data_IF_846497727536
#
_entry.id   IF_846497727536
#
_cell.length_a   1.000
_cell.length_b   1.000
_cell.length_c   1.000
_cell.angle_alpha   90.00
_cell.angle_beta   90.00
_cell.angle_gamma   90.00
#
_symmetry.space_group_name_H-M   'P 1'
#
loop_
_entity.id
_entity.type
_entity.pdbx_description
1 polymer ?
#
# COMPACT_ATOMS: atom_id res chain seq x y z
N UNK A 1 11.78 11.23 -6.83
CA UNK A 1 12.81 11.55 -5.63
C UNK A 1 13.38 11.04 -4.42
N UNK A 2 12.37 10.09 -4.05
CA UNK A 2 12.77 9.39 -2.95
C UNK A 2 13.71 8.02 -3.29
N UNK A 3 12.86 7.59 -4.57
CA UNK A 3 13.95 6.62 -4.80
C UNK A 3 15.45 6.63 -5.36
N UNK A 4 15.86 8.22 -5.78
CA UNK A 4 17.10 8.64 -6.03
C UNK A 4 17.80 8.37 -4.88
N UNK A 5 17.08 9.10 -3.91
CA UNK A 5 17.53 9.12 -2.60
C UNK A 5 18.16 7.82 -2.14
N UNK A 6 17.07 6.88 -2.00
CA UNK A 6 17.18 5.67 -1.88
C UNK A 6 18.68 5.46 -2.54
N UNK A 7 18.45 5.44 -3.53
CA UNK A 7 19.58 4.72 -4.87
C UNK A 7 20.86 5.28 -4.39
N UNK A 8 21.33 6.61 -3.69
CA UNK A 8 22.06 6.97 -2.91
C UNK A 8 22.66 6.70 -2.31
N UNK A 9 21.88 6.32 -1.50
CA UNK A 9 22.62 5.27 -0.23
C UNK A 9 22.90 3.75 -0.15
N UNK A 10 22.86 3.39 -1.49
CA UNK A 10 22.96 2.12 -1.63
C UNK A 10 21.95 1.00 -1.91
N UNK A 11 20.98 1.50 -1.69
CA UNK A 11 19.60 0.74 -1.93
C UNK A 11 19.34 0.38 -2.98
N UNK A 12 18.37 -0.73 -3.18
CA UNK A 12 18.31 -1.22 -4.92
C UNK A 12 16.37 -0.94 -4.91
N UNK A 13 16.15 -0.14 -5.55
CA UNK A 13 14.66 -0.16 -6.35
C UNK A 13 13.92 -0.97 -7.22
N UNK A 14 13.04 -1.96 -7.13
CA UNK A 14 12.75 -2.78 -7.93
C UNK A 14 10.90 -2.45 -7.81
N UNK A 15 10.96 -3.09 -9.14
CA UNK A 15 9.09 -2.58 -9.33
C UNK A 15 8.47 -4.02 -10.22
N UNK A 16 7.54 -4.43 -9.97
CA UNK A 16 6.79 -5.54 -10.42
C UNK A 16 5.24 -5.50 -10.60
N UNK A 17 5.05 -5.55 -12.32
CA UNK A 17 3.97 -4.68 -12.65
C UNK A 17 2.45 -5.55 -12.35
N UNK A 18 1.50 -5.48 -11.46
CA UNK A 18 0.92 -6.32 -10.95
C UNK A 18 -0.63 -5.15 -11.12
N UNK A 19 -0.65 -4.16 -11.52
CA UNK A 19 -1.62 -3.29 -11.06
C UNK A 19 -3.00 -3.31 -11.65
N UNK A 20 -2.94 -4.46 -12.85
CA UNK A 20 -4.46 -4.69 -13.30
C UNK A 20 -4.76 -5.87 -12.53
N UNK A 21 -4.13 -6.02 -11.63
CA UNK A 21 -4.37 -7.57 -10.44
C UNK A 21 -5.32 -6.86 -9.27
N UNK A 22 -4.89 -5.89 -9.01
CA UNK A 22 -5.63 -4.70 -8.17
C UNK A 22 -5.50 -5.61 -6.27
N UNK A 23 -3.90 -6.05 -6.51
CA UNK A 23 -3.96 -6.52 -5.18
C UNK A 23 -4.46 -7.93 -5.15
N UNK A 24 -5.05 -8.66 -5.75
CA UNK A 24 -5.72 -9.76 -5.63
C UNK A 24 -5.43 -11.36 -5.44
N UNK A 25 -5.29 -12.36 -5.00
CA UNK A 25 -4.34 -13.05 -4.93
C UNK A 25 -3.30 -13.87 -6.12
N UNK A 26 -4.08 -13.58 -6.94
CA UNK A 26 -2.75 -13.55 -8.28
C UNK A 26 -1.71 -12.29 -8.62
N UNK A 27 -1.82 -11.45 -7.92
CA UNK A 27 -1.07 -10.14 -7.70
C UNK A 27 0.04 -10.90 -6.43
N UNK A 28 -0.34 -10.98 -5.13
CA UNK A 28 0.16 -11.76 -4.56
C UNK A 28 1.09 -12.78 -4.94
N UNK A 29 0.64 -13.96 -5.83
CA UNK A 29 2.04 -14.69 -5.93
C UNK A 29 2.91 -14.60 -6.62
N UNK A 30 2.09 -13.75 -7.97
CA UNK A 30 3.46 -13.10 -8.33
C UNK A 30 4.23 -12.50 -8.00
N UNK A 31 4.12 -11.48 -7.12
CA UNK A 31 5.20 -10.73 -5.94
C UNK A 31 5.90 -11.77 -5.37
N UNK A 32 5.18 -12.64 -4.30
CA UNK A 32 6.06 -14.07 -4.41
C UNK A 32 7.26 -14.26 -5.05
N UNK A 33 6.82 -14.45 -5.78
CA UNK A 33 7.43 -14.95 -7.00
C UNK A 33 8.99 -14.19 -7.25
N UNK A 34 8.48 -12.76 -7.62
CA UNK A 34 9.42 -12.12 -7.67
C UNK A 34 10.68 -11.66 -6.59
N UNK A 35 9.90 -11.67 -5.53
CA UNK A 35 10.81 -12.09 -4.26
C UNK A 35 11.47 -12.90 -4.39
N UNK A 36 11.19 -13.97 -4.37
CA UNK A 36 11.78 -14.94 -4.50
C UNK A 36 13.22 -15.40 -5.16
N UNK A 37 12.96 -14.54 -6.51
CA UNK A 37 14.21 -14.21 -7.63
C UNK A 37 15.20 -13.75 -7.15
N UNK A 38 14.60 -12.36 -6.42
CA UNK A 38 15.22 -11.35 -6.20
C UNK A 38 16.38 -11.94 -4.87
N UNK A 39 15.41 -12.46 -3.94
CA UNK A 39 16.79 -12.82 -2.98
C UNK A 39 17.36 -14.27 -3.45
N UNK A 40 17.07 -14.87 -3.95
CA UNK A 40 17.56 -16.66 -4.24
C UNK A 40 18.85 -16.27 -5.33
N UNK A 41 18.50 -15.57 -6.42
CA UNK A 41 19.39 -15.20 -7.42
C UNK A 41 19.88 -14.00 -7.61
N UNK A 42 19.82 -12.75 -6.66
CA UNK A 42 20.84 -11.44 -6.44
C UNK A 42 21.12 -11.48 -4.85
N UNK A 43 20.70 -12.54 -3.91
CA UNK A 43 21.34 -11.85 -2.93
C UNK A 43 20.52 -10.57 -2.27
N UNK A 44 19.87 -10.09 -2.76
CA UNK A 44 18.51 -8.99 -2.23
C UNK A 44 18.54 -9.72 -0.63
N UNK A 45 18.40 -8.58 0.50
CA UNK A 45 17.62 -8.20 2.10
C UNK A 45 16.49 -9.28 1.64
N UNK A 46 16.51 -10.13 3.13
CA UNK A 46 15.14 -10.75 3.79
C UNK A 46 14.16 -10.03 3.76
N UNK A 47 14.54 -8.77 4.12
CA UNK A 47 13.16 -7.89 4.30
C UNK A 47 13.01 -6.48 3.66
N UNK A 48 11.74 -6.31 2.97
CA UNK A 48 11.78 -5.59 1.41
C UNK A 48 11.32 -4.31 2.16
N UNK A 49 11.09 -2.71 2.15
CA UNK A 49 10.41 -1.39 2.28
C UNK A 49 9.74 -1.72 1.01
N UNK A 50 8.39 -1.66 1.03
CA UNK A 50 7.12 -1.62 0.38
C UNK A 50 6.70 -0.17 0.24
N UNK A 51 7.07 0.23 -1.24
CA UNK A 51 6.19 1.55 -1.86
C UNK A 51 4.88 1.28 -1.95
N UNK A 52 3.96 2.36 -2.45
CA UNK A 52 2.64 1.83 -2.94
C UNK A 52 1.77 3.55 -2.93
N UNK A 53 2.32 3.56 -4.27
CA UNK A 53 1.17 5.13 -4.87
C UNK A 53 -0.64 4.45 -5.10
N UNK A 54 -1.18 5.39 -4.76
CA UNK A 54 -2.58 5.18 -5.43
C UNK A 54 -3.01 3.88 -5.17
N UNK A 55 -3.14 3.29 -6.30
CA UNK A 55 -4.14 1.60 -6.62
C UNK A 55 -3.22 0.63 -5.94
N UNK A 56 -1.69 1.41 -6.03
CA UNK A 56 -0.53 0.45 -5.59
C UNK A 56 -1.10 0.09 -4.00
N UNK A 57 -1.32 0.57 -3.22
CA UNK A 57 -1.68 0.65 -1.79
C UNK A 57 -2.43 -0.92 -1.34
N UNK A 58 -3.41 -1.77 -2.69
CA UNK A 58 -3.84 -2.68 -2.58
C UNK A 58 -2.89 -3.82 -3.02
N UNK A 59 -1.53 -3.85 -3.52
CA UNK A 59 -0.79 -5.11 -3.94
C UNK A 59 0.00 -4.31 -2.42
N UNK A 60 0.71 -3.42 -1.55
CA UNK A 60 2.05 -3.27 -1.11
C UNK A 60 0.83 -4.06 0.50
N UNK A 61 -0.50 -3.95 0.97
CA UNK A 61 -0.81 -4.39 1.72
C UNK A 61 -0.98 -5.76 1.98
N UNK A 62 -1.52 -6.34 0.59
CA UNK A 62 -2.14 -7.86 0.63
C UNK A 62 -0.95 -8.69 0.43
N UNK A 63 0.04 -8.08 0.03
CA UNK A 63 1.89 -9.04 -0.05
C UNK A 63 1.91 -9.02 1.12
N UNK A 64 1.91 -7.90 1.90
CA UNK A 64 2.11 -7.90 3.14
C UNK A 64 1.48 -8.17 4.47
N UNK A 65 0.49 -8.73 4.39
CA UNK A 65 -0.35 -9.58 5.04
C UNK A 65 -0.19 -10.57 5.37
N UNK A 66 0.15 -11.68 3.53
CA UNK A 66 0.70 -12.72 3.33
C UNK A 66 2.09 -12.96 3.70
N UNK A 67 2.77 -11.79 4.10
CA UNK A 67 4.39 -12.40 3.93
C UNK A 67 4.91 -11.51 5.42
N UNK A 68 4.20 -11.37 6.33
CA UNK A 68 5.00 -9.55 7.24
C UNK A 68 6.24 -9.88 8.02
N UNK A 69 6.70 -11.50 7.96
CA UNK A 69 8.19 -11.36 8.25
C UNK A 69 9.14 -10.70 7.10
N UNK A 70 8.34 -11.02 5.74
CA UNK A 70 9.67 -10.19 4.71
C UNK A 70 9.79 -8.77 4.30
N UNK A 71 8.65 -8.05 5.57
CA UNK A 71 8.83 -6.84 5.13
C UNK A 71 9.11 -5.69 6.01
N UNK A 72 10.07 -4.68 5.92
CA UNK A 72 10.79 -3.80 6.98
C UNK A 72 9.68 -2.93 7.28
N UNK A 73 9.35 -2.50 6.32
CA UNK A 73 7.90 -0.99 6.68
C UNK A 73 7.10 -1.37 4.87
N UNK A 74 6.22 -0.33 5.20
CA UNK A 74 5.15 0.06 4.28
C UNK A 74 5.24 1.61 3.93
N UNK A 75 5.21 2.17 2.93
CA UNK A 75 4.60 3.65 2.34
C UNK A 75 3.61 3.40 2.13
N UNK A 76 2.63 4.18 2.03
CA UNK A 76 1.43 4.40 0.98
C UNK A 76 1.44 6.08 0.53
N UNK A 77 1.62 6.03 -0.84
CA UNK A 77 1.26 7.58 -1.07
C UNK A 77 -0.07 7.75 -1.91
N UNK A 78 -0.90 8.20 -1.08
CA UNK A 78 -2.41 8.54 -1.01
C UNK A 78 -3.08 7.15 -1.74
N UNK A 79 -2.42 5.68 -0.91
CA UNK A 79 -2.99 4.66 -1.04
C UNK A 79 -4.40 4.21 -1.25
N UNK A 80 -4.87 3.25 -1.92
CA UNK A 80 -5.83 2.54 -2.14
C UNK A 80 -5.77 1.73 -0.86
N UNK A 81 -6.84 1.58 0.42
CA UNK A 81 -7.14 0.54 1.07
C UNK A 81 -8.24 -0.45 1.47
N UNK A 82 -9.19 0.49 0.32
CA UNK A 82 -10.28 -0.68 0.19
C UNK A 82 -10.84 -0.59 -1.61
N UNK A 83 -10.92 -1.54 -1.67
CA UNK A 83 -11.43 -1.44 -3.43
C UNK A 83 -13.10 -1.20 -3.48
N UNK A 84 -13.26 -0.85 -2.77
CA UNK A 84 -14.71 -0.38 -2.23
C UNK A 84 -15.02 1.03 -2.90
N UNK A 85 -14.12 1.53 -1.81
CA UNK A 85 -13.77 2.99 -2.38
C UNK A 85 -13.50 3.80 -3.61
N UNK A 86 -11.89 2.97 -3.95
CA UNK A 86 -11.37 3.03 -5.34
C UNK A 86 -11.09 2.10 -5.74
N UNK A 87 -12.01 0.73 -6.93
CA UNK A 87 -12.40 1.77 -7.80
C UNK A 87 -13.56 1.58 -7.66
N UNK A 88 -14.24 0.89 -6.57
CA UNK A 88 -15.75 0.73 -6.70
C UNK A 88 -17.07 2.15 -6.52
N UNK A 89 -16.10 3.31 -5.89
CA UNK A 89 -17.02 4.39 -6.29
C UNK A 89 -18.39 3.92 -4.92
N UNK A 90 -18.14 2.91 -4.10
CA UNK A 90 -19.38 2.38 -2.75
C UNK A 90 -19.61 3.55 -2.04
N UNK A 91 -18.61 4.67 -1.85
CA UNK A 91 -18.45 5.69 -0.71
C UNK A 91 -18.49 6.81 -1.35
N UNK A 92 -17.76 7.87 -0.90
CA UNK A 92 -17.50 9.45 -1.52
C UNK A 92 -16.95 9.71 -2.66
N UNK A 93 -16.06 8.75 -2.43
CA UNK A 93 -15.17 8.96 -4.31
C UNK A 93 -16.20 8.78 -5.20
N UNK A 94 -15.56 8.87 -6.46
CA UNK A 94 -16.76 8.84 -7.78
C UNK A 94 -16.29 7.36 -8.13
N UNK A 95 -15.19 6.74 -8.21
CA UNK A 95 -15.18 5.52 -8.52
C UNK A 95 -14.93 5.50 -9.68
N UNK A 96 -14.53 4.43 -10.79
CA UNK A 96 -14.42 4.01 -12.14
C UNK A 96 -14.68 2.69 -12.36
N UNK A 97 -15.99 3.13 -13.25
CA UNK A 97 -16.88 1.60 -13.43
C UNK A 97 -16.03 0.58 -14.07
N UNK A 98 -15.43 1.01 -15.37
CA UNK A 98 -14.23 -0.37 -15.92
C UNK A 98 -13.80 -0.17 -15.17
N UNK A 99 -12.76 0.64 -14.37
CA UNK A 99 -11.98 -0.20 -13.53
C UNK A 99 -12.19 -1.17 -12.31
N UNK A 100 -13.72 -1.31 -12.15
CA UNK A 100 -14.10 -1.75 -11.09
C UNK A 100 -14.46 -2.65 -11.63
N UNK A 101 -14.93 -3.21 -12.82
CA UNK A 101 -14.92 -4.44 -13.73
C UNK A 101 -14.04 -4.98 -13.46
N UNK A 102 -13.26 -4.81 -13.88
CA UNK A 102 -11.68 -4.99 -13.98
C UNK A 102 -11.55 -5.84 -12.76
N UNK A 103 -11.14 -5.15 -11.40
CA UNK A 103 -11.09 -5.62 -10.42
C UNK A 103 -11.95 -6.46 -9.88
N UNK A 104 -13.28 -6.78 -10.15
CA UNK A 104 -13.95 -7.94 -10.11
C UNK A 104 -13.46 -9.31 -10.39
N UNK A 105 -13.35 -8.62 -11.68
CA UNK A 105 -12.69 -9.67 -12.38
C UNK A 105 -11.19 -10.45 -11.67
N UNK A 106 -10.35 -9.47 -11.45
CA UNK A 106 -9.09 -9.92 -11.08
C UNK A 106 -9.33 -10.90 -9.68
N UNK A 107 -10.51 -10.04 -9.10
CA UNK A 107 -10.72 -11.10 -7.67
C UNK A 107 -11.42 -12.35 -7.99
N UNK A 108 -11.85 -12.68 -8.70
CA UNK A 108 -13.39 -13.59 -9.43
C UNK A 108 -14.43 -13.79 -8.29
N UNK A 109 -14.54 -12.22 -7.69
CA UNK A 109 -16.11 -11.87 -7.53
C UNK A 109 -17.33 -11.47 -8.22
N UNK A 110 -18.39 -11.66 -7.87
CA UNK A 110 -19.14 -11.16 -8.40
C UNK A 110 -19.65 -9.37 -7.06
N UNK A 111 -20.75 -8.58 -7.76
CA UNK A 111 -20.69 -6.98 -7.11
C UNK A 111 -21.16 -7.54 -5.28
N UNK A 112 -22.13 -8.11 -5.19
CA UNK A 112 -22.32 -8.68 -4.28
C UNK A 112 -21.40 -9.07 -3.29
N UNK A 113 -20.64 -10.39 -3.68
CA UNK A 113 -19.63 -10.92 -3.23
C UNK A 113 -18.46 -9.73 -2.87
N UNK A 114 -18.24 -8.73 -3.41
CA UNK A 114 -17.35 -7.77 -3.33
C UNK A 114 -17.74 -6.63 -2.45
N UNK A 115 -19.13 -6.77 -2.20
CA UNK A 115 -19.55 -5.46 -1.04
C UNK A 115 -18.93 -6.46 0.73
N UNK A 116 -19.22 -7.96 0.14
CA UNK A 116 -19.19 -8.37 1.46
C UNK A 116 -17.89 -8.64 1.77
N UNK A 117 -16.60 -8.30 0.77
CA UNK A 117 -15.17 -8.99 0.83
C UNK A 117 -14.80 -8.39 2.04
N UNK A 118 -14.32 -8.98 3.00
CA UNK A 118 -13.16 -8.55 4.07
C UNK A 118 -11.58 -8.91 3.75
N UNK A 119 -11.05 -8.50 2.73
CA UNK A 119 -9.70 -8.67 2.35
C UNK A 119 -8.82 -7.54 1.95
N UNK A 120 -9.48 -6.77 2.10
CA UNK A 120 -8.95 -5.27 1.47
C UNK A 120 -7.67 -4.83 2.67
N UNK A 121 -6.97 -3.81 2.25
CA UNK A 121 -6.12 -3.41 2.94
C UNK A 121 -6.58 -3.00 4.66
N UNK A 122 -7.97 -2.43 4.76
CA UNK A 122 -7.97 -1.55 5.69
C UNK A 122 -8.53 -3.14 6.54
N UNK A 123 -8.71 -4.40 5.91
CA UNK A 123 -9.23 -5.40 6.80
C UNK A 123 -7.72 -6.63 7.04
N UNK A 124 -8.01 -7.34 8.28
CA UNK A 124 -6.42 -8.13 8.58
C UNK A 124 -5.45 -7.45 9.02
N UNK A 125 -5.14 -6.46 9.26
CA UNK A 125 -3.83 -5.66 10.03
C UNK A 125 -3.10 -6.12 11.02
N UNK A 126 -3.77 -6.85 11.94
CA UNK A 126 -3.69 -7.73 13.43
C UNK A 126 -2.20 -8.53 12.84
N UNK A 127 -1.98 -9.10 11.45
CA UNK A 127 -0.64 -9.72 11.15
C UNK A 127 0.36 -8.41 11.42
N UNK A 128 0.13 -7.23 10.70
CA UNK A 128 1.18 -6.58 10.63
C UNK A 128 1.65 -5.87 11.92
N UNK A 129 0.50 -5.73 12.37
CA UNK A 129 0.92 -4.93 13.90
C UNK A 129 1.28 -6.19 15.16
N UNK A 130 1.26 -7.44 14.89
CA UNK A 130 2.16 -8.62 15.62
C UNK A 130 3.49 -8.63 14.98
N UNK A 131 3.58 -8.25 13.78
CA UNK A 131 4.74 -8.33 13.11
C UNK A 131 5.70 -6.83 13.63
N UNK A 132 5.09 -5.76 14.18
CA UNK A 132 5.46 -4.29 14.43
C UNK A 132 6.09 -3.75 12.74
N UNK A 133 5.34 -4.45 11.44
CA UNK A 133 5.69 -2.97 10.92
C UNK A 133 5.74 -2.24 10.67
N UNK A 134 6.16 -0.92 10.82
CA UNK A 134 5.55 0.19 10.95
C UNK A 134 5.41 0.62 9.33
N UNK A 135 4.41 1.63 9.62
CA UNK A 135 3.26 2.48 8.28
C UNK A 135 3.71 4.08 8.38
N UNK A 136 3.82 4.69 6.91
CA UNK A 136 4.03 5.89 6.42
C UNK A 136 3.09 5.70 5.50
N UNK A 137 1.94 6.94 5.46
CA UNK A 137 1.43 7.44 4.26
C UNK A 137 1.51 9.05 4.56
N UNK A 138 1.43 9.54 3.12
CA UNK A 138 1.31 10.46 2.69
C UNK A 138 0.07 10.75 1.97
N UNK A 139 -0.59 12.36 1.95
CA UNK A 139 -2.01 12.18 1.83
C UNK A 139 -2.22 13.48 1.41
N UNK A 140 -3.24 13.66 0.48
CA UNK A 140 -3.54 14.74 0.38
C UNK A 140 -5.35 15.10 0.92
N UNK A 141 -5.74 15.59 2.02
CA UNK A 141 -6.40 15.76 2.99
C UNK A 141 -7.92 16.70 1.91
N UNK A 142 -7.94 17.48 0.37
CA UNK A 142 -9.19 17.10 -0.58
C UNK A 142 -8.74 15.89 -1.07
N UNK A 143 -8.44 15.01 -1.08
CA UNK A 143 -8.50 13.63 -2.28
C UNK A 143 -10.10 13.11 -2.35
N UNK A 144 -10.35 13.63 -3.81
CA UNK A 144 -11.93 12.97 -4.21
C UNK A 144 -12.08 11.78 -4.89
N UNK A 145 -10.61 11.27 -5.35
CA UNK A 145 -10.24 10.10 -6.06
C UNK A 145 -10.51 8.59 -5.18
N UNK A 146 -9.35 8.97 -3.81
CA UNK A 146 -8.97 7.77 -3.21
C UNK A 146 -9.44 8.67 -1.65
N UNK A 147 -10.58 8.81 -1.25
CA UNK A 147 -10.85 9.76 -0.45
C UNK A 147 -10.25 9.21 1.40
N UNK A 148 -9.40 10.24 1.81
CA UNK A 148 -9.06 9.75 2.74
C UNK A 148 -9.75 9.04 4.09
N UNK A 149 -10.70 9.23 4.19
CA UNK A 149 -11.92 9.14 5.52
C UNK A 149 -12.37 7.80 5.27
N UNK A 150 -12.29 7.02 3.76
CA UNK A 150 -12.21 5.86 3.51
C UNK A 150 -11.07 4.58 3.70
N UNK A 151 -10.02 5.34 3.47
CA UNK A 151 -8.36 4.34 3.16
C UNK A 151 -7.76 4.61 4.17
N UNK A 152 -6.49 5.68 4.24
CA UNK A 152 -6.06 6.41 5.28
C UNK A 152 -6.23 6.77 6.62
N UNK A 153 -7.33 7.10 6.80
CA UNK A 153 -7.82 7.49 8.36
C UNK A 153 -8.19 5.78 8.68
N UNK A 154 -8.94 5.07 7.74
CA UNK A 154 -9.43 3.64 8.47
C UNK A 154 -8.40 3.13 9.05
N UNK A 155 -6.84 2.71 8.13
CA UNK A 155 -5.52 2.42 8.22
C UNK A 155 -5.05 2.53 9.60
N UNK A 156 -4.94 4.07 9.52
CA UNK A 156 -4.27 5.00 10.82
C UNK A 156 -5.54 4.67 12.06
N UNK A 157 -6.37 5.05 12.35
CA UNK A 157 -7.73 4.36 13.35
C UNK A 157 -6.91 2.77 14.17
N UNK A 158 -7.45 1.82 12.78
CA UNK A 158 -7.36 0.54 13.34
C UNK A 158 -5.93 0.28 14.01
N UNK A 159 -4.81 0.60 12.64
CA UNK A 159 -3.55 -0.06 13.19
C UNK A 159 -2.96 0.78 14.74
N UNK A 160 -3.31 1.92 15.10
CA UNK A 160 -3.09 2.17 16.14
C UNK A 160 -3.76 1.72 17.36
N UNK A 161 -5.31 1.03 17.33
CA UNK A 161 -5.66 0.44 17.88
C UNK A 161 -5.79 -1.12 18.29
N UNK A 162 -4.74 -1.54 17.44
CA UNK A 162 -3.55 -2.39 17.13
C UNK A 162 -2.37 -2.68 17.97
N UNK A 163 -1.89 -1.82 18.70
CA UNK A 163 -0.51 -0.92 18.98
C UNK A 163 0.21 -1.12 17.88
N UNK A 164 -0.02 -1.01 16.79
CA UNK A 164 0.97 -0.53 15.62
C UNK A 164 1.35 0.56 15.44
N UNK A 165 2.36 0.75 14.69
CA UNK A 165 2.90 2.38 14.57
C UNK A 165 2.70 2.85 13.10
N UNK A 166 2.18 3.82 12.81
CA UNK A 166 2.00 4.82 11.29
C UNK A 166 2.16 6.00 11.87
N UNK A 167 2.97 6.68 10.80
CA UNK A 167 2.98 7.87 10.57
C UNK A 167 2.13 8.51 9.54
N UNK A 168 1.03 9.66 9.60
CA UNK A 168 0.86 9.79 8.13
C UNK A 168 1.23 11.78 8.44
N UNK A 169 1.72 12.06 7.12
CA UNK A 169 1.71 13.10 6.31
C UNK A 169 0.51 13.90 5.72
N UNK A 170 -0.37 14.78 6.43
CA UNK A 170 -1.61 15.60 6.19
C UNK A 170 -0.82 16.66 4.83
N UNK A 171 -1.74 16.42 3.52
CA UNK A 171 -0.87 17.65 2.42
C UNK A 171 -2.74 18.52 2.92
N UNK A 172 -2.45 19.55 3.06
CA UNK A 172 -3.49 21.05 3.30
C UNK A 172 -4.07 21.12 2.06
N UNK A 173 -5.06 20.90 1.53
CA UNK A 173 -5.92 21.70 0.56
C UNK A 173 -5.18 20.64 -0.67
N UNK A 174 -4.63 20.46 -0.53
CA UNK A 174 -4.02 18.85 -1.92
C UNK A 174 -5.30 17.87 -2.05
N UNK A 175 -5.41 17.42 -3.07
CA UNK A 175 -6.36 16.51 -4.18
C UNK A 175 -5.62 15.39 -4.23
N UNK A 176 -5.32 14.28 -5.14
CA UNK A 176 -4.86 12.77 -5.05
C UNK A 176 -3.58 13.40 -5.63
N UNK A 177 -3.33 14.52 -6.24
CA UNK A 177 -1.96 14.73 -7.07
C UNK A 177 -1.50 16.03 -6.68
N UNK A 178 -0.40 16.48 -6.44
CA UNK A 178 0.41 15.93 -7.03
C UNK A 178 1.13 14.98 -5.86
N UNK A 179 1.45 13.78 -5.85
CA UNK A 179 1.49 12.96 -5.04
C UNK A 179 3.15 13.43 -4.36
N UNK A 180 3.69 12.29 -3.39
CA UNK A 180 4.89 12.36 -2.57
C UNK A 180 4.95 13.65 -1.95
N UNK A 181 6.49 13.95 -1.85
CA UNK A 181 6.78 15.05 -0.94
C UNK A 181 7.51 15.87 -1.72
N UNK A 182 7.82 17.00 -1.42
CA UNK A 182 9.02 18.12 -2.21
C UNK A 182 10.02 17.79 -1.86
N UNK A 183 10.46 17.81 -0.79
CA UNK A 183 11.71 17.00 0.37
C UNK A 183 10.66 15.68 0.25
N UNK A 184 11.98 14.80 0.11
CA UNK A 184 11.71 13.11 -0.15
C UNK A 184 12.45 12.77 1.77
N UNK A 185 13.15 13.42 2.26
CA UNK A 185 13.83 13.15 3.45
C UNK A 185 12.66 12.55 4.33
N UNK A 186 11.51 12.67 4.76
CA UNK A 186 10.81 12.41 5.68
C UNK A 186 10.39 10.80 5.41
N UNK A 187 10.31 10.60 4.23
CA UNK A 187 9.96 8.87 3.75
C UNK A 187 11.40 8.51 4.17
N UNK A 188 12.15 8.87 3.19
CA UNK A 188 13.77 8.35 3.19
C UNK A 188 14.28 8.31 4.48
N UNK A 189 13.96 9.04 5.75
CA UNK A 189 14.36 8.87 7.23
C UNK A 189 13.95 7.59 7.59
N UNK A 190 12.37 7.57 7.02
CA UNK A 190 11.23 6.53 7.59
C UNK A 190 12.27 5.47 6.83
N UNK A 191 12.55 5.23 5.67
CA UNK A 191 12.73 3.58 5.70
C UNK A 191 14.30 3.52 6.07
N UNK A 192 14.99 4.45 6.09
CA UNK A 192 16.62 3.70 6.88
C UNK A 192 16.03 3.16 8.35
N UNK A 193 15.30 4.33 9.01
CA UNK A 193 15.89 3.68 10.08
C UNK A 193 14.52 2.46 10.74
N UNK A 194 13.49 2.28 9.76
CA UNK A 194 12.82 0.68 9.50
C UNK A 194 13.56 -0.52 9.14
N UNK A 195 14.42 -0.10 8.47
CA UNK A 195 15.34 -1.59 7.63
C UNK A 195 16.11 -1.41 8.71
N UNK A 196 16.51 -1.24 9.60
CA UNK A 196 18.02 -1.35 11.27
C UNK A 196 17.26 -2.01 11.89
N UNK A 197 15.82 -2.81 11.84
CA UNK A 197 15.50 -3.46 12.75
C UNK A 197 15.62 -4.76 12.65
#
# INVERSE_FOLDING_TARGET
>A
QTDLALLEKGWHVVYCEVGNLFGSPKAVVRWDAFYAYLVKEHGFAKKAALEGMSRGGLIIYNWAKANPEKVSCIYGDAPVCDFKSWPGGKGKGKGSAGTWKNCLKAYGLTEKEAMDFKGNPIDGLEVLAKAKVPLFHVIGEADTVVPVAENSDVIEKRYEELGGSIEVIRKPGIGHHPHSLKDPKPIVDFVLRSSKQ
#
